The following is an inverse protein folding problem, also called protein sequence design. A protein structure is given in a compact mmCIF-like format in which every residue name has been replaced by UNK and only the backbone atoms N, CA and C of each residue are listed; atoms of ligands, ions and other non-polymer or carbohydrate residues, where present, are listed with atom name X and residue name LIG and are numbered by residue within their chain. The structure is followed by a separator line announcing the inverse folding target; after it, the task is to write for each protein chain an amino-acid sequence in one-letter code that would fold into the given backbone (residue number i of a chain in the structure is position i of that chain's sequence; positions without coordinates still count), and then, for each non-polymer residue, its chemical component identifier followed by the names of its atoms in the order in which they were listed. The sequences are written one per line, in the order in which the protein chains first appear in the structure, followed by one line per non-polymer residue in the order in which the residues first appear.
data_IF_479134131108
#
_entry.id   IF_479134131108
#
_cell.length_a   1.000
_cell.length_b   1.000
_cell.length_c   1.000
_cell.angle_alpha   90.00
_cell.angle_beta   90.00
_cell.angle_gamma   90.00
#
_symmetry.space_group_name_H-M   'P 1'
#
loop_
_entity.id
_entity.type
_entity.pdbx_description
1 polymer ?
#
# COMPACT_ATOMS: atom_id res chain seq x y z
N UNK A 1 2.78 15.70 6.00
CA UNK A 1 2.17 15.04 7.12
C UNK A 1 2.34 15.36 8.48
N UNK A 2 1.11 15.70 9.25
CA UNK A 2 1.23 15.63 10.56
C UNK A 2 1.20 14.53 11.38
N UNK A 3 2.11 14.03 12.34
CA UNK A 3 2.94 13.07 13.51
C UNK A 3 1.22 12.41 14.17
N UNK A 4 0.32 11.48 13.50
CA UNK A 4 -0.86 11.22 14.57
C UNK A 4 -0.12 10.37 15.56
N UNK A 5 -1.35 11.08 16.75
CA UNK A 5 -0.98 10.19 17.78
C UNK A 5 -1.43 8.82 17.96
N UNK A 6 -1.09 8.26 18.87
CA UNK A 6 -1.47 6.79 19.08
C UNK A 6 -3.25 6.65 19.33
N UNK A 7 -4.23 7.55 19.72
CA UNK A 7 -5.51 7.52 19.89
C UNK A 7 -6.05 8.08 18.73
N UNK A 8 -5.20 8.91 17.56
CA UNK A 8 -5.56 9.43 16.51
C UNK A 8 -5.99 7.79 15.32
N UNK A 9 -4.82 7.16 15.80
CA UNK A 9 -4.96 5.94 14.47
C UNK A 9 -5.47 5.12 15.30
N UNK A 10 -5.87 5.11 16.71
CA UNK A 10 -6.80 3.96 17.48
C UNK A 10 -8.30 4.30 16.41
N UNK A 11 -8.78 6.17 16.78
CA UNK A 11 -9.94 6.64 16.08
C UNK A 11 -10.49 6.24 14.46
N UNK A 12 -9.20 6.10 14.18
CA UNK A 12 -9.11 5.67 12.55
C UNK A 12 -9.39 4.38 12.54
N UNK A 13 -9.39 3.67 12.74
CA UNK A 13 -9.05 2.22 13.12
C UNK A 13 -10.90 1.70 13.70
N UNK A 14 -11.28 2.25 14.42
CA UNK A 14 -12.81 2.34 14.92
C UNK A 14 -13.77 2.99 13.60
N UNK A 15 -13.32 4.09 13.44
CA UNK A 15 -14.18 4.53 11.71
C UNK A 15 -14.20 4.18 10.77
N UNK A 16 -13.28 2.56 10.05
CA UNK A 16 -12.87 1.77 9.34
C UNK A 16 -13.39 0.44 10.16
N UNK A 17 -13.66 0.14 11.22
CA UNK A 17 -14.13 -0.88 11.66
C UNK A 17 -12.73 -1.96 11.73
N UNK A 18 -12.17 -1.36 11.93
CA UNK A 18 -10.93 -2.25 11.58
C UNK A 18 -10.27 -2.77 13.10
N UNK A 19 -10.29 -3.73 13.96
CA UNK A 19 -9.88 -4.64 14.61
C UNK A 19 -8.42 -3.79 15.44
N UNK A 20 -8.79 -3.55 16.36
CA UNK A 20 -7.04 -2.72 17.38
C UNK A 20 -6.27 -3.35 17.51
N UNK A 21 -6.79 -4.96 17.56
CA UNK A 21 -5.45 -6.05 18.36
C UNK A 21 -4.64 -5.92 16.82
N UNK A 22 -5.39 -6.29 16.05
CA UNK A 22 -4.98 -6.33 14.58
C UNK A 22 -4.01 -5.77 13.61
N UNK A 23 -2.94 -6.13 13.34
CA UNK A 23 -1.83 -5.14 12.21
C UNK A 23 -2.99 -5.08 10.61
N UNK A 24 -2.16 -4.05 10.18
CA UNK A 24 -3.16 -3.75 9.05
C UNK A 24 -2.09 -3.56 7.64
N UNK A 25 -2.33 -4.61 6.52
CA UNK A 25 -2.00 -4.87 5.49
C UNK A 25 -2.83 -4.10 4.35
N UNK A 26 -2.26 -3.12 3.37
CA UNK A 26 -3.00 -2.38 2.82
C UNK A 26 -2.31 -2.83 1.38
N UNK A 27 -3.10 -3.16 0.64
CA UNK A 27 -2.78 -3.74 -0.68
C UNK A 27 -3.16 -2.44 -1.24
N UNK A 28 -2.63 -1.73 -2.78
CA UNK A 28 -2.50 -0.21 -3.35
C UNK A 28 -2.13 -0.67 -4.68
N UNK A 29 -2.36 -1.70 -5.58
CA UNK A 29 -1.88 -1.82 -6.95
C UNK A 29 -2.26 -0.28 -7.92
N UNK A 30 -1.22 -0.47 -8.88
CA UNK A 30 -1.60 0.51 -10.32
C UNK A 30 -2.99 -0.45 -10.92
N UNK A 31 -3.62 0.53 -11.54
CA UNK A 31 -4.88 0.50 -12.36
C UNK A 31 -4.32 -0.70 -13.60
N UNK A 32 -4.76 -1.48 -14.05
CA UNK A 32 -4.37 -1.67 -15.28
C UNK A 32 -5.51 -2.10 -16.99
N UNK A 33 -4.93 -1.50 -17.60
CA UNK A 33 -6.25 -1.33 -18.75
C UNK A 33 -6.00 -2.46 -19.45
N UNK A 34 -5.62 -4.07 -19.39
CA UNK A 34 -5.52 -4.80 -20.02
C UNK A 34 -6.15 -5.89 -18.98
N UNK A 35 -6.85 -5.55 -18.22
CA UNK A 35 -7.43 -6.44 -17.55
C UNK A 35 -9.20 -6.62 -17.70
N UNK A 36 -9.24 -5.41 -18.81
CA UNK A 36 -10.89 -5.25 -19.26
C UNK A 36 -11.06 -6.22 -20.59
N UNK A 37 -10.46 -7.32 -20.41
CA UNK A 37 -10.94 -8.45 -21.51
C UNK A 37 -12.23 -8.75 -21.55
N UNK A 38 -13.93 -8.21 -21.79
CA UNK A 38 -14.74 -7.84 -22.69
C UNK A 38 -16.08 -7.79 -21.61
N UNK A 39 -16.79 -7.31 -22.41
CA UNK A 39 -18.12 -6.36 -21.93
C UNK A 39 -19.04 -7.70 -21.32
N UNK A 40 -19.06 -7.19 -19.87
CA UNK A 40 -20.09 -7.80 -19.57
C UNK A 40 -20.02 -9.50 -18.89
N UNK A 41 -18.47 -9.81 -18.61
CA UNK A 41 -18.97 -11.08 -17.27
C UNK A 41 -17.13 -10.91 -16.64
N UNK A 42 -16.72 -10.19 -15.83
CA UNK A 42 -15.61 -10.28 -15.25
C UNK A 42 -15.70 -9.55 -13.96
N UNK A 43 -15.22 -10.32 -12.95
CA UNK A 43 -15.25 -10.34 -11.60
C UNK A 43 -13.55 -9.77 -11.69
N UNK A 44 -12.70 -8.32 -11.63
CA UNK A 44 -11.26 -8.57 -10.84
C UNK A 44 -10.79 -10.28 -10.07
N UNK A 45 -10.12 -10.55 -10.81
CA UNK A 45 -9.68 -11.59 -10.12
C UNK A 45 -8.14 -10.91 -9.33
N UNK A 46 -8.13 -11.12 -7.67
CA UNK A 46 -6.89 -10.96 -7.26
C UNK A 46 -5.50 -11.48 -7.71
N UNK A 47 -4.47 -11.25 -7.92
CA UNK A 47 -3.68 -12.03 -8.24
C UNK A 47 -2.68 -12.55 -7.15
N UNK A 48 -3.54 -13.31 -6.08
CA UNK A 48 -3.47 -14.00 -4.76
C UNK A 48 -4.69 -14.55 -3.83
N UNK A 49 -4.57 -15.37 -3.59
CA UNK A 49 -6.01 -16.08 -2.71
C UNK A 49 -5.90 -15.53 -1.30
N UNK A 50 -7.39 -15.16 -1.46
CA UNK A 50 -7.55 -14.51 0.11
C UNK A 50 -8.03 -15.44 1.04
N UNK A 51 -8.45 -16.64 0.76
CA UNK A 51 -8.44 -17.71 1.59
C UNK A 51 -6.69 -18.07 2.32
N UNK A 52 -6.29 -18.24 0.94
CA UNK A 52 -4.73 -18.27 1.36
C UNK A 52 -3.82 -17.24 2.77
N UNK A 53 -4.09 -15.82 2.39
CA UNK A 53 -4.23 -14.87 2.91
C UNK A 53 -4.65 -14.75 4.20
N UNK A 54 -5.38 -15.45 4.51
CA UNK A 54 -6.78 -15.20 5.63
C UNK A 54 -6.06 -16.37 6.68
N UNK A 55 -5.91 -17.35 6.25
CA UNK A 55 -5.13 -19.06 6.60
C UNK A 55 -4.17 -18.47 7.51
N UNK A 56 -2.74 -17.77 6.75
CA UNK A 56 -1.59 -17.65 7.35
C UNK A 56 -1.72 -16.34 8.11
N UNK A 57 -2.14 -15.22 7.42
CA UNK A 57 -2.25 -14.11 8.42
C UNK A 57 -3.30 -13.17 9.02
N UNK A 58 -4.86 -13.92 8.81
CA UNK A 58 -5.94 -13.57 9.61
C UNK A 58 -6.27 -13.70 10.86
N UNK A 59 -5.08 -14.43 12.01
CA UNK A 59 -5.54 -14.66 13.55
C UNK A 59 -4.69 -13.06 13.97
N UNK A 60 -3.28 -12.39 13.08
CA UNK A 60 -2.95 -11.42 13.41
C UNK A 60 -3.44 -9.98 12.76
N UNK A 61 -3.27 -10.38 11.73
CA UNK A 61 -3.64 -8.78 10.62
C UNK A 61 -5.11 -8.86 10.14
N UNK A 62 -5.33 -8.44 9.15
CA UNK A 62 -6.52 -7.32 8.15
C UNK A 62 -5.47 -7.32 6.67
N UNK A 63 -6.43 -7.53 5.90
CA UNK A 63 -6.24 -6.96 4.46
C UNK A 63 -7.02 -5.74 4.33
N UNK A 64 -6.43 -4.26 3.62
CA UNK A 64 -7.07 -3.37 3.14
C UNK A 64 -7.27 -3.40 1.80
N UNK A 65 -7.91 -3.25 0.82
CA UNK A 65 -7.92 -3.44 -0.02
C UNK A 65 -8.49 -1.99 -1.33
N UNK A 66 -7.35 -1.33 -1.69
CA UNK A 66 -7.55 0.17 -1.89
C UNK A 66 -7.21 -0.32 -3.83
N UNK A 67 -8.09 -0.11 -4.41
CA UNK A 67 -8.43 -0.56 -5.77
C UNK A 67 -8.67 0.51 -6.37
N UNK A 68 -8.39 0.95 -8.05
CA UNK A 68 -9.40 1.87 -9.02
C UNK A 68 -10.46 1.84 -8.72
N UNK A 69 -11.40 2.92 -8.73
CA UNK A 69 -12.70 2.85 -8.91
C UNK A 69 -13.56 2.00 -10.03
N UNK A 70 -12.70 1.72 -11.10
CA UNK A 70 -13.04 0.59 -12.11
C UNK A 70 -13.60 -0.04 -11.90
N UNK A 71 -12.60 -1.14 -10.90
CA UNK A 71 -12.21 -2.66 -10.56
C UNK A 71 -13.00 -2.74 -9.19
N UNK A 72 -13.04 -1.53 -8.96
CA UNK A 72 -13.24 -1.88 -7.15
C UNK A 72 -14.89 -2.58 -6.74
N UNK A 73 -16.04 -1.84 -7.44
CA UNK A 73 -17.28 -2.97 -7.62
C UNK A 73 -17.40 -4.01 -8.24
N UNK A 74 -16.22 -4.65 -9.05
CA UNK A 74 -16.20 -6.14 -9.36
C UNK A 74 -14.96 -6.64 -8.70
N UNK A 75 -14.78 -6.45 -7.76
CA UNK A 75 -14.36 -7.34 -6.40
C UNK A 75 -15.11 -8.12 -5.87
N UNK A 76 -15.01 -9.62 -5.31
CA UNK A 76 -15.80 -10.62 -4.43
C UNK A 76 -14.77 -10.67 -3.28
N UNK A 77 -15.17 -10.25 -2.23
CA UNK A 77 -14.59 -10.61 -1.10
C UNK A 77 -15.48 -11.28 0.02
N UNK A 78 -16.90 -12.29 -0.57
CA UNK A 78 -17.94 -12.14 0.08
C UNK A 78 -17.60 -13.57 1.06
N UNK A 79 -17.22 -13.62 2.32
CA UNK A 79 -17.30 -14.77 3.26
C UNK A 79 -15.49 -14.20 3.77
N UNK A 80 -14.78 -12.82 3.20
CA UNK A 80 -13.85 -12.49 4.40
C UNK A 80 -13.99 -11.20 4.60
N UNK A 81 -14.88 -10.89 5.09
CA UNK A 81 -15.43 -9.89 5.67
C UNK A 81 -14.78 -9.38 7.23
N UNK A 82 -14.68 -10.64 7.79
CA UNK A 82 -13.89 -10.00 9.24
C UNK A 82 -12.21 -10.21 9.45
N UNK A 83 -11.97 -10.14 7.34
CA UNK A 83 -10.65 -9.82 7.07
C UNK A 83 -10.03 -8.72 6.01
N UNK A 84 -10.71 -9.03 4.79
CA UNK A 84 -10.51 -8.47 3.96
C UNK A 84 -11.49 -6.74 3.32
N UNK A 85 -11.29 -5.99 3.79
CA UNK A 85 -11.85 -4.47 3.87
C UNK A 85 -11.43 -3.65 2.24
N UNK A 86 -12.51 -3.88 1.59
CA UNK A 86 -12.71 -3.04 0.49
C UNK A 86 -12.64 -1.27 1.03
N UNK A 87 -11.61 -0.94 0.72
CA UNK A 87 -11.52 0.90 1.26
C UNK A 87 -11.39 1.57 -0.12
N UNK A 88 -11.55 1.55 -1.21
CA UNK A 88 -11.26 1.89 -2.56
C UNK A 88 -12.10 3.12 -3.04
N UNK A 89 -13.21 3.59 -2.01
CA UNK A 89 -14.18 3.99 -1.84
C UNK A 89 -13.82 5.41 -0.85
N UNK A 90 -12.80 5.25 0.24
CA UNK A 90 -12.05 5.83 1.21
C UNK A 90 -11.21 7.27 0.55
N UNK A 91 -11.94 8.40 0.69
CA UNK A 91 -11.20 9.96 0.17
C UNK A 91 -10.10 10.10 0.67
N UNK A 92 -9.34 10.11 2.23
CA UNK A 92 -8.30 10.64 2.28
C UNK A 92 -7.53 9.25 1.98
N UNK A 93 -6.41 8.45 1.01
CA UNK A 93 -5.64 7.67 1.47
C UNK A 93 -4.62 7.67 2.40
N UNK A 94 -3.90 9.53 2.80
CA UNK A 94 -3.35 9.34 4.07
C UNK A 94 -3.45 8.67 5.31
N UNK A 95 -4.75 8.34 5.42
CA UNK A 95 -5.41 7.96 6.62
C UNK A 95 -5.58 6.60 6.84
N UNK A 96 -5.73 5.88 5.36
CA UNK A 96 -5.32 4.55 5.75
C UNK A 96 -3.78 4.08 5.49
N UNK A 97 -2.95 5.31 5.25
CA UNK A 97 -1.48 5.05 5.18
C UNK A 97 -1.67 5.28 6.73
N UNK A 98 -1.57 5.85 7.73
CA UNK A 98 -1.80 6.09 8.68
C UNK A 98 -2.05 4.73 9.86
N UNK A 99 -2.67 3.94 9.67
CA UNK A 99 -3.72 2.74 10.30
C UNK A 99 -2.72 1.79 9.84
N UNK A 100 -2.24 1.70 8.44
CA UNK A 100 -1.23 0.39 7.72
C UNK A 100 0.01 0.14 8.57
N UNK A 101 0.54 -0.63 8.60
CA UNK A 101 1.63 -1.32 9.30
C UNK A 101 2.61 -1.41 8.00
N UNK A 102 1.69 -2.68 7.09
CA UNK A 102 2.54 -2.66 5.68
C UNK A 102 1.86 -2.26 4.31
N UNK A 103 2.65 -1.96 3.30
CA UNK A 103 2.07 -1.73 1.97
C UNK A 103 2.61 -2.57 1.23
N UNK A 104 1.38 -3.32 0.69
CA UNK A 104 2.07 -4.01 -0.82
C UNK A 104 1.51 -3.25 -1.94
N UNK A 105 2.70 -2.91 -3.07
CA UNK A 105 2.10 -2.08 -3.75
C UNK A 105 2.79 -2.74 -5.06
N UNK A 106 3.07 -2.07 -6.47
CA UNK A 106 3.82 -2.40 -7.64
C UNK A 106 4.22 -1.19 -7.79
N UNK A 107 3.93 -1.05 -9.40
CA UNK A 107 4.62 0.71 -10.27
C UNK A 107 3.94 2.08 -9.03
N UNK A 108 3.00 1.62 -8.39
CA UNK A 108 1.88 2.97 -8.32
C UNK A 108 2.77 3.94 -7.10
N UNK A 109 2.37 5.39 -7.50
CA UNK A 109 3.65 6.39 -6.80
C UNK A 109 3.28 6.38 -4.99
N UNK A 110 2.34 5.81 -4.90
CA UNK A 110 1.56 5.04 -3.42
C UNK A 110 2.77 5.62 -2.61
N UNK A 111 4.01 4.55 -2.65
CA UNK A 111 5.03 4.33 -1.69
C UNK A 111 5.81 5.16 -1.85
N UNK A 112 5.93 6.87 -2.37
CA UNK A 112 6.49 7.51 -1.84
C UNK A 112 6.19 8.34 -1.01
N UNK A 113 4.61 8.61 -0.44
CA UNK A 113 3.98 9.09 0.35
C UNK A 113 3.94 8.80 1.38
N UNK A 114 3.94 7.07 1.46
CA UNK A 114 3.58 5.75 2.46
C UNK A 114 5.38 5.86 3.04
N UNK A 115 6.49 6.03 2.32
CA UNK A 115 7.55 5.95 2.94
C UNK A 115 7.99 7.30 3.59
N UNK A 116 7.33 8.32 4.47
CA UNK A 116 7.27 9.62 5.47
C UNK A 116 7.24 8.60 6.71
N UNK A 117 6.59 7.65 6.31
CA UNK A 117 5.96 6.75 7.90
C UNK A 117 6.91 6.20 8.34
N UNK A 118 8.17 5.59 7.26
CA UNK A 118 9.54 4.75 7.80
C UNK A 118 8.57 3.38 8.19
N UNK A 119 7.67 2.66 7.28
CA UNK A 119 7.14 1.39 7.46
C UNK A 119 7.66 0.52 6.64
N UNK A 120 7.76 -0.84 6.54
CA UNK A 120 7.54 -1.38 5.82
C UNK A 120 7.06 -1.49 4.15
N UNK A 121 7.34 -1.42 3.27
CA UNK A 121 6.94 -1.49 1.57
C UNK A 121 7.41 -3.36 0.99
N UNK A 122 6.15 -3.70 0.56
CA UNK A 122 6.37 -4.89 -0.28
C UNK A 122 5.92 -4.30 -1.80
N UNK A 123 7.03 -4.82 -2.47
CA UNK A 123 6.44 -4.68 -3.97
C UNK A 123 6.12 -5.98 -4.91
N UNK A 124 5.07 -6.24 -5.45
CA UNK A 124 4.30 -7.19 -5.79
C UNK A 124 3.87 -7.26 -7.04
N UNK A 125 4.76 -7.05 -8.32
CA UNK A 125 5.23 -7.22 -9.75
C UNK A 125 4.87 -8.47 -9.93
N UNK A 126 3.71 -8.98 -10.30
CA UNK A 126 3.58 -10.22 -10.05
C UNK A 126 3.47 -10.30 -11.94
N UNK A 127 3.24 -9.28 -13.20
CA UNK A 127 2.84 -8.92 -14.60
C UNK A 127 4.28 -8.27 -14.67
N UNK A 128 5.44 -8.31 -14.12
CA UNK A 128 7.05 -7.51 -14.22
C UNK A 128 7.25 -8.12 -15.83
N UNK A 129 7.28 -8.55 -16.46
CA UNK A 129 7.64 -9.10 -17.46
C UNK A 129 6.74 -9.10 -18.71
N UNK A 130 5.49 -8.42 -18.47
CA UNK A 130 4.52 -7.60 -19.33
C UNK A 130 4.66 -6.12 -19.18
N UNK A 131 4.90 -5.74 -18.01
CA UNK A 131 5.26 -4.33 -17.92
C UNK A 131 6.70 -3.85 -18.25
N UNK A 132 7.47 -4.31 -18.01
CA UNK A 132 9.34 -3.97 -18.16
C UNK A 132 9.67 -3.43 -19.23
N UNK A 133 8.47 -2.98 -20.12
CA UNK A 133 9.23 -2.09 -21.75
C UNK A 133 8.42 -1.17 -21.68
N UNK A 134 7.01 -0.91 -20.57
CA UNK A 134 6.57 -0.20 -20.35
C UNK A 134 7.38 1.15 -19.49
N UNK A 135 8.05 0.11 -18.54
CA UNK A 135 8.68 0.72 -17.34
C UNK A 135 9.88 1.24 -18.01
N UNK A 136 10.45 1.16 -19.28
CA UNK A 136 11.92 2.39 -19.09
C UNK A 136 11.82 3.56 -19.42
N UNK A 137 10.22 3.89 -19.09
CA UNK A 137 9.94 5.52 -18.52
C UNK A 137 9.98 6.09 -17.59
N UNK A 138 10.60 5.00 -16.36
CA UNK A 138 10.59 5.13 -15.30
C UNK A 138 11.45 6.09 -14.88
N UNK A 139 11.48 6.98 -13.67
CA UNK A 139 12.65 7.46 -13.08
C UNK A 139 13.78 7.11 -12.25
N UNK A 140 13.41 6.01 -11.74
CA UNK A 140 14.14 4.81 -11.09
C UNK A 140 14.10 4.01 -11.74
N UNK A 141 15.82 2.59 -10.96
CA UNK A 141 15.70 1.61 -11.50
C UNK A 141 14.62 0.93 -10.75
N UNK A 142 13.71 -0.30 -11.41
CA UNK A 142 12.84 -0.44 -10.44
C UNK A 142 13.59 -1.58 -9.56
N UNK A 143 14.75 -2.54 -9.83
CA UNK A 143 15.44 -3.08 -9.56
C UNK A 143 16.48 -2.85 -7.98
N UNK A 144 16.40 -1.83 -8.27
CA UNK A 144 18.03 -1.11 -7.35
C UNK A 144 17.22 -0.09 -6.12
N UNK A 145 16.23 0.82 -6.94
CA UNK A 145 16.01 2.15 -5.74
C UNK A 145 14.68 1.74 -5.32
N UNK A 146 13.93 0.86 -5.28
CA UNK A 146 12.89 1.08 -4.24
C UNK A 146 13.36 0.27 -2.94
N UNK A 147 12.44 1.54 -1.98
CA UNK A 147 12.38 0.99 -0.54
C UNK A 147 12.07 0.04 -0.31
N UNK A 148 12.03 -1.18 -0.85
CA UNK A 148 11.30 -2.45 -0.42
C UNK A 148 11.95 -3.73 -1.46
N UNK A 149 11.21 -4.73 -0.63
CA UNK A 149 11.46 -6.44 -0.83
C UNK A 149 10.55 -6.20 -2.24
N UNK A 150 10.40 -7.09 -3.26
CA UNK A 150 10.59 -7.30 -4.71
C UNK A 150 9.86 -8.66 -4.60
N UNK A 151 8.30 -9.11 -4.81
CA UNK A 151 7.78 -10.46 -4.66
C UNK A 151 7.38 -10.62 -6.23
N UNK A 152 7.54 -11.46 -6.84
CA UNK A 152 7.80 -11.67 -8.04
C UNK A 152 6.14 -12.44 -8.32
N UNK A 153 5.61 -13.81 -7.54
CA UNK A 153 4.97 -14.28 -7.30
C UNK A 153 4.35 -14.64 -5.93
N UNK A 154 3.10 -15.07 -5.60
CA UNK A 154 2.42 -15.08 -4.20
C UNK A 154 3.16 -15.88 -3.30
N UNK A 155 3.85 -17.23 -3.40
CA UNK A 155 5.03 -17.56 -2.56
C UNK A 155 6.03 -16.29 -1.96
N UNK A 156 6.79 -15.74 -2.78
CA UNK A 156 7.41 -14.97 -2.21
C UNK A 156 6.55 -13.43 -1.29
N UNK A 157 5.53 -13.31 -1.68
CA UNK A 157 4.91 -12.11 -1.30
C UNK A 157 4.24 -12.85 -0.11
N UNK A 158 4.21 -14.13 0.26
CA UNK A 158 3.40 -14.22 1.54
C UNK A 158 4.72 -14.88 2.37
N UNK A 159 5.95 -15.10 1.81
CA UNK A 159 7.41 -14.88 2.49
C UNK A 159 7.23 -13.94 3.35
N UNK A 160 7.78 -12.98 2.21
CA UNK A 160 8.00 -11.51 2.70
C UNK A 160 7.05 -11.30 3.54
N UNK A 161 5.59 -10.92 3.31
CA UNK A 161 4.33 -10.34 4.29
C UNK A 161 5.15 -10.76 6.21
N UNK A 162 5.47 -12.66 6.02
CA UNK A 162 5.35 -13.30 7.16
C UNK A 162 6.62 -12.64 8.25
N UNK A 163 7.82 -11.95 7.35
CA UNK A 163 9.07 -11.39 7.65
C UNK A 163 8.64 -9.62 8.11
N UNK A 164 8.10 -9.64 7.42
CA UNK A 164 7.94 -7.90 7.65
C UNK A 164 6.79 -7.95 9.12
N UNK A 165 6.05 -9.01 9.35
CA UNK A 165 4.93 -8.70 10.25
C UNK A 165 5.55 -9.10 11.32
N UNK A 166 6.69 -10.30 11.52
CA UNK A 166 7.94 -10.82 12.45
C UNK A 166 9.19 -9.23 12.83
N UNK A 167 9.37 -8.83 12.26
CA UNK A 167 10.47 -7.78 12.23
C UNK A 167 9.94 -6.25 12.60
N UNK A 168 9.40 -5.81 11.48
CA UNK A 168 8.73 -4.69 11.51
C UNK A 168 9.49 -3.72 11.90
N UNK A 169 10.40 -3.77 11.33
CA UNK A 169 11.68 -2.44 11.89
C UNK A 169 12.73 -2.14 10.44
N UNK A 170 12.65 -1.19 9.99
CA UNK A 170 13.53 -1.05 9.06
C UNK A 170 14.35 0.38 9.40
N UNK A 171 14.86 0.42 10.21
CA UNK A 171 15.94 1.33 11.10
C UNK A 171 17.42 1.23 10.21
N UNK A 172 17.15 -0.49 9.89
CA UNK A 172 18.33 -1.07 9.62
C UNK A 172 18.63 -1.14 7.91
N UNK A 173 17.42 -1.04 7.32
CA UNK A 173 17.29 -1.28 6.13
C UNK A 173 17.97 -0.15 5.53
N UNK A 174 19.10 0.00 4.71
CA UNK A 174 19.92 0.97 4.04
C UNK A 174 19.37 1.38 2.97
N UNK A 175 18.46 0.07 2.45
CA UNK A 175 18.21 1.06 1.06
C UNK A 175 16.81 1.72 1.36
N UNK A 176 16.10 1.32 2.04
CA UNK A 176 14.99 2.58 2.22
C UNK A 176 15.57 3.87 3.10
N UNK A 177 16.61 3.94 3.76
CA UNK A 177 17.26 5.18 4.73
C UNK A 177 17.45 5.82 3.17
N UNK A 178 18.66 5.28 2.09
CA UNK A 178 18.67 5.93 1.07
C UNK A 178 17.87 6.51 0.48
N UNK A 179 16.51 5.89 0.01
CA UNK A 179 15.32 6.12 -0.95
C UNK A 179 14.59 7.32 -0.24
N UNK A 180 14.31 7.18 1.46
CA UNK A 180 14.02 8.22 2.20
C UNK A 180 15.04 9.52 1.87
N UNK A 181 16.45 9.87 2.51
CA UNK A 181 16.92 10.88 1.91
C UNK A 181 17.05 11.64 0.48
N UNK A 182 16.63 10.24 -0.40
CA UNK A 182 16.89 10.88 -1.75
C UNK A 182 14.92 11.55 -2.08
N UNK A 183 14.40 10.88 -1.38
CA UNK A 183 12.82 11.33 -1.77
C UNK A 183 11.69 12.08 -0.76
N UNK A 184 11.90 11.59 0.73
CA UNK A 184 11.58 12.25 2.02
C UNK A 184 12.07 13.34 2.61
N UNK A 185 13.44 14.02 2.59
CA UNK A 185 14.11 14.66 2.93
C UNK A 185 13.48 16.24 2.77
N UNK A 186 12.52 16.44 2.20
CA UNK A 186 12.51 17.99 1.63
C UNK A 186 10.96 18.73 2.68
N UNK A 187 9.93 17.49 2.71
CA UNK A 187 8.96 17.91 3.83
C UNK A 187 8.77 17.66 5.14
N UNK A 188 8.92 19.19 5.42
CA UNK A 188 8.64 19.46 7.31
C UNK A 188 7.09 19.15 7.92
N UNK A 189 6.58 18.73 6.98
CA UNK A 189 5.20 18.93 7.48
C UNK A 189 4.00 19.79 6.75
N UNK A 190 4.99 20.76 6.87
CA UNK A 190 4.39 22.20 6.89
C UNK A 190 4.10 22.78 5.35
N UNK A 191 4.10 22.31 4.33
CA UNK A 191 3.61 22.86 2.73
C UNK A 191 2.22 23.65 3.06
N UNK A 192 1.02 22.84 3.86
CA UNK A 192 0.17 24.02 3.42
C UNK A 192 -0.04 25.21 3.93
N UNK A 193 0.40 25.38 5.43
CA UNK A 193 1.42 26.36 5.64
C UNK A 193 1.99 27.69 5.02
N UNK A 194 2.96 26.99 4.16
CA UNK A 194 4.05 27.71 3.37
C UNK A 194 2.58 28.10 1.94
N UNK A 195 2.00 27.31 2.14
CA UNK A 195 1.22 27.55 0.48
C UNK A 195 0.39 28.96 1.01
N UNK A 196 0.00 28.77 2.00
CA UNK A 196 -1.40 30.00 2.88
C UNK A 196 -0.56 31.39 2.62
N UNK A 197 0.44 31.13 3.37
CA UNK A 197 1.36 32.25 3.57
C UNK A 197 1.93 33.07 1.90
N UNK A 198 1.79 32.54 1.41
CA UNK A 198 2.36 32.87 -0.14
C UNK A 198 1.59 33.16 -0.60
N UNK A 199 -0.06 32.72 -0.68
CA UNK A 199 -1.24 33.26 -0.94
C UNK A 199 -1.44 34.70 -0.27
N UNK A 200 -1.34 34.69 1.72
CA UNK A 200 -1.84 35.44 1.93
C UNK A 200 -0.42 37.04 1.84
N UNK A 201 0.93 36.65 1.37
CA UNK A 201 1.50 37.74 1.13
C UNK A 201 1.49 38.58 0.14
N UNK A 202 0.58 37.92 -1.26
CA UNK A 202 0.36 38.28 -2.11
C UNK A 202 -1.06 39.50 -2.43
#
# INVERSE_FOLDING_TARGET
MANPTKEEIKLLKQKLGIPLDKKVIMYAPTYRDNQFFQKGKYSFELPFSLKEFQERFGSNAVLLLRMHYLIANSMDISGFEDFAYDVSSYADISELYLVSDLLITDYSSVFFDYAYLKRPILFYPYDYEIYKDELRGFYLDYQKDLPGKIAYNSVDLYDEIENELKENDISNNQQFEMFYKRFCGLDAGDASTKIVKLIEEK
#
